data_IF_704371095996
#
_entry.id   IF_704371095996
#
_cell.length_a   1.000
_cell.length_b   1.000
_cell.length_c   1.000
_cell.angle_alpha   90.00
_cell.angle_beta   90.00
_cell.angle_gamma   90.00
#
_symmetry.space_group_name_H-M   'P 1'
#
loop_
_entity.id
_entity.type
_entity.pdbx_description
1 polymer ?
#
# COMPACT_ATOMS: atom_id res chain seq x y z
N UNK A 1 -17.58 -3.73 4.07
CA UNK A 1 -16.65 -4.04 3.54
C UNK A 1 -15.40 -2.89 3.15
N UNK A 2 -13.88 -3.66 3.09
CA UNK A 2 -13.23 -3.29 2.62
C UNK A 2 -12.54 -3.04 1.35
N UNK A 3 -12.18 -1.89 1.32
CA UNK A 3 -11.36 -1.18 0.21
C UNK A 3 -10.12 -0.51 0.17
N UNK A 4 -9.31 -1.78 -0.82
CA UNK A 4 -7.95 -1.09 -0.40
C UNK A 4 -7.89 -0.15 -2.18
N UNK A 5 -7.56 0.68 -1.93
CA UNK A 5 -6.68 1.48 -3.33
C UNK A 5 -5.31 1.81 -3.62
N UNK A 6 -4.77 1.32 -4.59
CA UNK A 6 -3.93 0.35 -5.27
C UNK A 6 -3.33 1.71 -6.21
N UNK A 7 -2.45 2.75 -6.08
CA UNK A 7 -1.63 3.49 -7.36
C UNK A 7 -1.21 2.78 -8.13
N UNK A 8 -1.17 2.91 -9.39
CA UNK A 8 -0.58 2.79 -10.72
C UNK A 8 0.34 3.46 -10.86
N UNK A 9 1.42 3.41 -9.91
CA UNK A 9 2.63 3.94 -10.19
C UNK A 9 4.12 2.63 -11.39
N UNK A 10 4.55 4.31 -12.07
CA UNK A 10 5.82 3.61 -12.88
C UNK A 10 6.75 2.88 -12.19
N UNK A 11 7.26 1.91 -12.78
CA UNK A 11 8.30 0.70 -12.15
C UNK A 11 9.40 1.88 -12.22
N UNK A 12 10.19 1.43 -10.78
CA UNK A 12 11.35 1.92 -10.09
C UNK A 12 12.10 1.26 -9.19
N UNK A 13 13.33 1.77 -8.40
CA UNK A 13 13.84 0.84 -7.90
C UNK A 13 13.19 0.93 -6.28
N UNK A 14 11.83 2.07 -5.81
CA UNK A 14 11.02 1.87 -4.71
C UNK A 14 9.83 1.71 -5.50
N UNK A 15 9.74 1.28 -6.18
CA UNK A 15 8.14 0.53 -6.69
C UNK A 15 8.66 -0.70 -7.49
N UNK A 16 9.15 -1.47 -7.98
CA UNK A 16 9.71 -2.70 -8.25
C UNK A 16 9.06 -3.61 -9.09
N UNK A 17 7.80 -3.38 -8.63
CA UNK A 17 6.55 -4.33 -9.05
C UNK A 17 5.22 -3.84 -10.02
N UNK A 18 5.16 -4.47 -10.75
CA UNK A 18 3.94 -4.00 -11.89
C UNK A 18 3.01 -3.67 -10.90
N UNK A 19 1.55 -3.11 -11.30
CA UNK A 19 -0.11 -3.15 -11.07
C UNK A 19 -0.18 -4.35 -10.88
N UNK A 20 0.00 -5.29 -12.05
CA UNK A 20 -0.75 -6.45 -11.96
C UNK A 20 -0.13 -7.64 -10.92
N UNK A 21 1.13 -7.59 -10.75
CA UNK A 21 2.09 -8.28 -9.71
C UNK A 21 1.38 -7.83 -8.26
N UNK A 22 1.14 -6.69 -7.86
CA UNK A 22 0.55 -5.88 -7.02
C UNK A 22 -0.61 -6.43 -6.42
N UNK A 23 -1.61 -6.25 -7.70
CA UNK A 23 -3.12 -6.65 -7.55
C UNK A 23 -2.92 -8.24 -7.04
N UNK A 24 -2.18 -9.11 -7.53
CA UNK A 24 -2.37 -10.36 -7.73
C UNK A 24 -1.82 -11.23 -6.21
N UNK A 25 -0.81 -10.26 -5.58
CA UNK A 25 0.33 -10.72 -4.00
C UNK A 25 -1.07 -10.30 -3.19
N UNK A 26 -2.20 -8.98 -3.55
CA UNK A 26 -3.08 -8.35 -2.52
C UNK A 26 -4.27 -9.27 -2.88
N UNK A 27 -4.56 -10.02 -3.33
CA UNK A 27 -5.71 -11.12 -3.77
C UNK A 27 -5.11 -12.27 -3.47
N UNK A 28 -3.93 -12.67 -3.20
CA UNK A 28 -3.78 -13.90 -2.52
C UNK A 28 -3.44 -14.14 -0.98
N UNK A 29 -3.55 -13.12 -0.57
CA UNK A 29 -3.52 -12.69 1.11
C UNK A 29 -4.67 -12.51 1.35
N UNK A 30 -5.86 -11.71 0.65
CA UNK A 30 -7.27 -11.23 1.48
C UNK A 30 -8.07 -11.42 0.73
N UNK A 31 -8.79 -12.14 0.61
CA UNK A 31 -10.61 -12.83 0.30
C UNK A 31 -11.54 -11.49 0.45
N UNK A 32 -11.46 -10.61 1.14
CA UNK A 32 -12.61 -10.27 1.55
C UNK A 32 -12.49 -8.73 1.55
N UNK A 33 -11.09 -8.50 0.57
CA UNK A 33 -11.09 -6.99 0.02
C UNK A 33 -11.60 -6.50 -1.64
N UNK A 34 -12.60 -5.37 -1.64
CA UNK A 34 -12.62 -4.58 -2.91
C UNK A 34 -11.06 -3.89 -3.37
N UNK A 35 -10.35 -4.17 -4.38
CA UNK A 35 -9.90 -3.74 -4.96
C UNK A 35 -9.92 -2.53 -6.10
N UNK A 36 -9.35 -0.76 -5.76
CA UNK A 36 -9.96 0.22 -6.72
C UNK A 36 -8.08 0.71 -7.25
N UNK A 37 -8.12 0.99 -7.91
CA UNK A 37 -6.95 1.23 -8.93
C UNK A 37 -7.30 2.99 -9.02
N UNK A 38 -5.69 3.63 -8.42
CA UNK A 38 -6.50 5.06 -8.95
C UNK A 38 -5.04 5.54 -9.55
N UNK A 39 -4.43 6.50 -10.00
CA UNK A 39 -3.79 7.26 -10.56
C UNK A 39 -2.55 7.62 -10.22
N UNK A 40 -1.44 7.67 -10.52
CA UNK A 40 -0.23 8.21 -9.49
C UNK A 40 -0.92 9.87 -8.72
N UNK A 41 -1.09 9.74 -7.18
CA UNK A 41 -1.78 11.01 -6.97
C UNK A 41 -0.65 11.00 -6.25
N UNK A 42 -0.42 12.78 -5.38
CA UNK A 42 0.29 13.57 -5.08
C UNK A 42 0.01 13.64 -3.73
N UNK A 43 -1.83 13.99 -3.83
CA UNK A 43 -2.09 14.66 -2.58
C UNK A 43 -3.65 13.80 -2.45
N UNK A 44 -4.23 13.73 -0.90
CA UNK A 44 -5.36 13.37 -0.81
C UNK A 44 -6.01 14.83 -0.75
N UNK A 45 -6.83 15.45 -1.31
CA UNK A 45 -7.69 16.14 -0.58
C UNK A 45 -8.80 16.18 -0.35
N UNK A 46 -9.58 16.26 1.50
CA UNK A 46 -10.91 16.21 1.85
C UNK A 46 -11.13 17.77 2.40
N UNK A 47 -12.66 17.49 1.75
CA UNK A 47 -13.01 18.75 2.56
C UNK A 47 -14.34 18.61 3.44
N UNK A 48 -15.28 19.90 3.63
CA UNK A 48 -15.84 20.20 5.34
C UNK A 48 -17.15 19.16 5.22
N UNK A 49 -17.20 17.94 6.17
CA UNK A 49 -18.00 17.15 6.16
C UNK A 49 -18.53 15.92 5.11
N UNK A 50 -17.13 14.84 4.82
CA UNK A 50 -17.52 14.16 3.80
C UNK A 50 -18.40 13.02 3.86
N UNK A 51 -19.04 12.93 4.68
CA UNK A 51 -19.98 12.12 5.23
C UNK A 51 -19.28 10.94 5.92
N UNK A 52 -17.83 10.84 5.73
CA UNK A 52 -16.88 9.57 6.22
C UNK A 52 -15.67 10.38 7.44
N UNK A 53 -15.70 9.16 8.33
CA UNK A 53 -14.67 9.67 9.59
C UNK A 53 -13.03 9.14 9.12
N UNK A 54 -11.67 9.96 9.08
CA UNK A 54 -10.28 9.48 8.81
C UNK A 54 -10.14 8.74 10.25
N UNK A 55 -10.30 7.52 10.07
CA UNK A 55 -8.97 6.80 11.54
C UNK A 55 -7.77 6.45 11.13
N UNK A 56 -6.97 7.04 11.81
CA UNK A 56 -5.45 6.26 11.83
C UNK A 56 -5.54 4.86 12.96
N UNK A 57 -4.80 3.80 12.54
CA UNK A 57 -4.76 2.45 13.69
C UNK A 57 -2.89 2.50 13.75
N UNK A 58 -3.27 2.55 14.68
CA UNK A 58 -1.76 2.21 15.44
C UNK A 58 -1.91 0.93 15.72
N UNK A 59 -0.86 0.64 15.18
CA UNK A 59 -0.27 -0.68 15.82
C UNK A 59 1.10 -1.01 16.56
N UNK A 60 1.50 -2.23 17.28
CA UNK A 60 2.47 -2.48 17.79
C UNK A 60 3.52 -2.22 17.22
N UNK A 61 4.62 -1.84 18.29
CA UNK A 61 5.90 -1.43 17.47
C UNK A 61 6.59 -1.83 17.03
N UNK A 62 6.37 -3.68 16.73
CA UNK A 62 7.02 -4.25 16.38
C UNK A 62 6.42 -4.30 14.42
N UNK A 63 5.54 -4.37 14.26
CA UNK A 63 4.22 -4.36 13.07
C UNK A 63 4.55 -2.88 12.44
N UNK A 64 4.46 -1.71 12.94
CA UNK A 64 5.25 -0.02 12.57
C UNK A 64 6.44 -0.49 12.19
N UNK A 65 7.58 -1.09 12.67
CA UNK A 65 8.47 -1.05 11.92
C UNK A 65 8.82 -1.93 10.42
N UNK A 66 7.93 -2.56 10.29
CA UNK A 66 7.72 -3.34 9.10
C UNK A 66 7.32 -2.47 7.57
N UNK A 67 8.34 -2.45 6.87
CA UNK A 67 8.53 -1.01 5.95
C UNK A 67 8.55 -1.93 4.64
N UNK A 68 8.10 -1.50 3.40
CA UNK A 68 8.83 -1.90 1.86
C UNK A 68 10.08 -1.33 1.71
N UNK A 69 10.61 -0.56 2.07
CA UNK A 69 11.90 -0.21 1.67
C UNK A 69 12.67 -0.55 2.60
N UNK A 70 12.60 -0.79 4.01
CA UNK A 70 13.97 -1.56 4.57
C UNK A 70 13.53 -3.36 4.51
N UNK A 71 12.59 -3.43 3.61
CA UNK A 71 12.31 -5.21 3.28
C UNK A 71 13.71 -4.82 2.20
N UNK A 72 13.12 -4.48 0.93
CA UNK A 72 14.19 -3.97 -0.30
C UNK A 72 15.40 -3.84 0.04
N UNK A 73 15.60 -3.00 0.93
CA UNK A 73 17.15 -2.66 1.19
C UNK A 73 17.56 -3.92 2.00
N UNK A 74 17.09 -4.62 2.67
CA UNK A 74 17.75 -5.15 3.27
C UNK A 74 18.16 -6.79 2.23
N UNK A 75 16.88 -7.06 1.23
CA UNK A 75 17.27 -7.88 0.50
C UNK A 75 18.48 -7.52 -0.75
N UNK A 76 18.76 -6.30 -0.89
CA UNK A 76 19.91 -5.58 -1.81
C UNK A 76 21.08 -5.89 -1.12
N UNK A 77 21.32 -5.52 0.30
CA UNK A 77 22.26 -6.09 1.09
C UNK A 77 22.99 -6.97 1.75
N UNK A 78 21.76 -8.61 0.88
CA UNK A 78 21.95 -9.73 1.45
C UNK A 78 22.09 -10.26 3.05
N UNK A 79 20.97 -9.18 3.34
CA UNK A 79 20.89 -9.28 5.18
C UNK A 79 19.45 -9.95 5.45
N UNK A 80 19.13 -10.77 4.65
CA UNK A 80 17.65 -11.61 4.45
C UNK A 80 17.66 -12.98 4.01
#
# INVERSE_FOLDING_TARGET
>A
DVVVAVRDTPLNEENPYTLEERLTLIRSKFDNVEIVVIPDIEEIAYGRKPGWKLKEVRLDKSMEKISGSLIRKGMKDGNT
#
